data_IF_443644501740
#
_entry.id   IF_443644501740
#
_cell.length_a   1.000
_cell.length_b   1.000
_cell.length_c   1.000
_cell.angle_alpha   90.00
_cell.angle_beta   90.00
_cell.angle_gamma   90.00
#
_symmetry.space_group_name_H-M   'P 1'
#
loop_
_entity.id
_entity.type
_entity.pdbx_description
1 polymer ?
#
# COMPACT_ATOMS: atom_id res chain seq x y z
N UNK A 1 -0.37 -60.39 -12.60
CA UNK A 1 -0.71 -59.78 -11.50
C UNK A 1 -0.83 -58.20 -12.19
N UNK A 2 -1.73 -57.43 -12.76
CA UNK A 2 -1.33 -56.11 -13.69
C UNK A 2 -2.09 -55.26 -12.85
N UNK A 3 -1.34 -54.47 -12.42
CA UNK A 3 -1.85 -52.94 -11.15
C UNK A 3 -2.24 -51.95 -12.30
N UNK A 4 -3.36 -52.00 -12.20
CA UNK A 4 -3.92 -50.56 -12.69
C UNK A 4 -3.97 -49.41 -12.06
N UNK A 5 -2.48 -48.71 -11.84
CA UNK A 5 -2.70 -47.25 -11.35
C UNK A 5 -4.05 -46.12 -11.40
N UNK A 6 -5.12 -45.68 -10.84
CA UNK A 6 -5.68 -45.06 -11.11
C UNK A 6 -5.23 -43.38 -10.38
N UNK A 7 -4.64 -43.08 -12.18
CA UNK A 7 -4.40 -41.41 -11.91
C UNK A 7 -5.98 -40.37 -11.63
N UNK A 8 -5.96 -40.23 -10.07
CA UNK A 8 -6.96 -39.11 -9.81
C UNK A 8 -6.37 -37.88 -10.24
N UNK A 9 -7.07 -37.61 -11.21
CA UNK A 9 -6.87 -35.64 -11.73
C UNK A 9 -7.68 -35.14 -10.52
N UNK A 10 -6.92 -34.49 -9.60
CA UNK A 10 -7.27 -33.40 -8.98
C UNK A 10 -7.04 -32.58 -9.93
N UNK A 11 -8.84 -32.01 -10.08
CA UNK A 11 -8.84 -30.71 -11.05
C UNK A 11 -8.99 -29.66 -9.58
N UNK A 12 -7.81 -29.04 -9.35
CA UNK A 12 -7.79 -27.29 -8.10
C UNK A 12 -8.46 -26.84 -8.87
N UNK A 13 -9.49 -26.94 -8.40
CA UNK A 13 -10.28 -25.33 -8.56
C UNK A 13 -9.37 -24.05 -8.14
N UNK A 14 -8.79 -23.21 -9.11
CA UNK A 14 -8.20 -22.17 -8.65
C UNK A 14 -9.43 -21.20 -8.01
N UNK A 15 -9.66 -20.73 -6.79
CA UNK A 15 -10.21 -19.52 -6.47
C UNK A 15 -9.54 -18.50 -7.08
N UNK A 16 -10.33 -17.74 -7.31
CA UNK A 16 -10.15 -16.17 -8.45
C UNK A 16 -9.14 -15.48 -6.96
N UNK A 17 -7.94 -15.36 -7.67
CA UNK A 17 -6.89 -14.83 -6.61
C UNK A 17 -7.70 -13.52 -5.88
N UNK A 18 -8.52 -13.58 -4.78
CA UNK A 18 -8.99 -12.29 -3.87
C UNK A 18 -8.03 -10.89 -4.36
N UNK A 19 -8.23 -9.62 -4.80
CA UNK A 19 -7.43 -8.93 -4.98
C UNK A 19 -6.69 -8.26 -3.63
N UNK A 20 -5.32 -8.00 -3.74
CA UNK A 20 -4.74 -7.49 -2.45
C UNK A 20 -5.33 -6.05 -1.97
N UNK A 21 -6.28 -5.78 -3.06
CA UNK A 21 -6.28 -3.90 -2.82
C UNK A 21 -7.59 -4.10 -2.31
N UNK A 22 -8.38 -3.05 -1.92
CA UNK A 22 -9.83 -2.41 -1.91
C UNK A 22 -10.42 -2.79 -2.89
N UNK A 23 -11.43 -3.44 -2.98
CA UNK A 23 -12.21 -3.93 -3.85
C UNK A 23 -13.90 -3.55 -4.32
N UNK A 24 -14.14 -2.14 -3.49
CA UNK A 24 -15.12 -1.55 -3.41
C UNK A 24 -15.23 -0.28 -2.69
N UNK A 25 -15.78 0.92 -3.21
CA UNK A 25 -16.23 1.57 -2.64
C UNK A 25 -17.65 1.68 -1.99
N UNK A 26 -17.86 1.68 -0.34
CA UNK A 26 -19.07 1.70 0.22
C UNK A 26 -19.80 2.60 0.22
N UNK A 27 -18.75 3.80 0.68
CA UNK A 27 -19.45 5.15 0.65
C UNK A 27 -18.38 6.51 0.30
N UNK A 28 -18.77 7.69 -0.05
CA UNK A 28 -17.38 8.59 -0.28
C UNK A 28 -18.64 10.01 -0.22
N UNK A 29 -18.47 10.94 0.60
CA UNK A 29 -18.71 11.75 0.71
C UNK A 29 -17.41 12.94 0.48
N UNK A 30 -17.43 13.81 -0.35
CA UNK A 30 -16.21 14.80 -0.70
C UNK A 30 -15.64 15.45 0.03
N UNK A 31 -16.36 16.35 1.49
CA UNK A 31 -16.47 17.23 1.42
C UNK A 31 -15.75 18.96 1.30
N UNK A 32 -15.73 19.57 1.69
CA UNK A 32 -15.19 20.62 1.04
C UNK A 32 -13.45 21.00 0.72
N UNK A 33 -13.02 21.91 -0.23
CA UNK A 33 -11.76 22.01 -0.90
C UNK A 33 -11.69 21.15 -1.64
N UNK A 34 -12.18 19.64 -1.88
CA UNK A 34 -11.73 18.85 -2.72
C UNK A 34 -11.54 19.94 -4.39
N UNK A 35 -10.87 19.20 -5.15
CA UNK A 35 -10.50 20.43 -6.27
C UNK A 35 -11.73 19.12 -7.37
N UNK A 36 -11.94 20.52 -8.53
CA UNK A 36 -12.85 19.68 -9.51
C UNK A 36 -12.41 18.75 -10.23
N UNK A 37 -12.60 17.62 -10.08
CA UNK A 37 -12.10 16.33 -11.35
C UNK A 37 -11.18 15.56 -10.52
N UNK A 38 -11.03 15.87 -8.90
CA UNK A 38 -10.43 14.79 -8.20
C UNK A 38 -11.80 14.24 -6.97
N UNK A 39 -12.77 13.96 -7.23
CA UNK A 39 -13.98 12.83 -6.46
C UNK A 39 -14.24 12.03 -7.45
N UNK A 40 -13.65 11.47 -7.98
CA UNK A 40 -14.08 9.84 -8.38
C UNK A 40 -13.18 9.09 -7.61
N UNK A 41 -14.27 8.10 -6.26
CA UNK A 41 -13.80 7.68 -5.40
C UNK A 41 -13.68 5.95 -6.25
N UNK A 42 -13.94 6.12 -7.64
CA UNK A 42 -12.97 4.48 -7.61
C UNK A 42 -11.39 4.72 -8.20
N UNK A 43 -11.07 6.02 -8.80
CA UNK A 43 -9.41 5.74 -8.38
C UNK A 43 -8.87 5.38 -7.03
N UNK A 44 -9.76 5.11 -5.75
CA UNK A 44 -8.62 4.60 -4.95
C UNK A 44 -8.74 2.98 -4.92
N UNK A 45 -9.48 2.30 -6.05
CA UNK A 45 -9.54 0.72 -5.99
C UNK A 45 -8.53 -0.10 -6.77
N UNK A 46 -7.69 -0.70 -6.68
CA UNK A 46 -6.56 -1.77 -7.25
C UNK A 46 -5.53 -1.08 -6.67
N UNK A 47 -4.14 -1.60 -7.44
CA UNK A 47 -2.89 -1.20 -7.20
C UNK A 47 -2.51 0.50 -7.11
N UNK A 48 -1.99 1.01 -6.35
CA UNK A 48 -1.05 2.28 -6.19
C UNK A 48 -0.70 2.24 -7.59
N UNK A 49 -0.84 3.72 -8.47
CA UNK A 49 -0.12 4.46 -9.48
C UNK A 49 1.72 4.15 -9.45
N UNK A 50 1.82 3.45 -10.54
CA UNK A 50 3.59 3.97 -11.09
C UNK A 50 4.20 4.57 -11.73
N UNK A 51 3.51 5.54 -12.47
CA UNK A 51 3.81 6.50 -12.87
C UNK A 51 2.98 7.97 -13.14
N UNK A 52 3.43 8.64 -12.96
CA UNK A 52 2.53 9.94 -12.84
C UNK A 52 2.54 11.33 -14.57
N UNK A 53 1.65 10.73 -15.06
CA UNK A 53 1.83 11.25 -16.41
C UNK A 53 2.64 11.34 -16.96
N UNK A 54 2.44 12.84 -18.38
CA UNK A 54 3.40 13.13 -18.98
C UNK A 54 3.86 14.13 -19.51
N UNK A 55 3.81 15.03 -18.65
CA UNK A 55 4.03 16.84 -18.60
C UNK A 55 5.56 16.78 -18.20
N UNK A 56 6.57 17.80 -18.56
CA UNK A 56 7.99 17.78 -17.70
C UNK A 56 8.01 17.97 -16.67
N UNK A 57 7.09 17.24 -15.80
CA UNK A 57 7.41 16.79 -14.23
C UNK A 57 7.05 15.77 -13.86
N UNK A 58 6.53 14.86 -15.26
CA UNK A 58 5.85 13.91 -15.11
C UNK A 58 7.13 12.63 -15.28
N UNK A 59 6.49 11.45 -14.74
CA UNK A 59 7.40 10.48 -14.96
C UNK A 59 6.89 9.46 -13.53
N UNK A 60 7.94 8.38 -13.45
CA UNK A 60 7.50 7.15 -12.48
C UNK A 60 7.10 8.06 -11.44
N UNK A 61 6.48 7.04 -10.31
CA UNK A 61 5.92 7.53 -9.57
C UNK A 61 7.18 7.08 -8.16
N UNK A 62 7.24 8.49 -7.66
CA UNK A 62 9.10 8.59 -6.43
C UNK A 62 8.59 8.71 -5.59
N UNK A 63 9.54 8.75 -3.79
CA UNK A 63 9.60 9.15 -3.27
C UNK A 63 9.57 11.22 -3.44
N UNK A 64 9.64 11.71 -4.67
CA UNK A 64 9.77 13.18 -5.22
C UNK A 64 8.76 13.35 -6.11
N UNK A 65 7.85 12.54 -6.61
CA UNK A 65 7.05 12.56 -7.77
C UNK A 65 5.50 11.38 -7.51
N UNK A 66 4.64 12.37 -6.76
CA UNK A 66 3.86 11.30 -6.18
C UNK A 66 2.64 11.50 -7.61
N UNK A 67 1.90 10.43 -7.05
CA UNK A 67 0.87 10.16 -7.76
C UNK A 67 -0.44 11.28 -7.46
N UNK A 68 -0.36 11.89 -8.58
CA UNK A 68 -1.97 13.66 -8.54
C UNK A 68 -2.44 13.10 -9.76
N UNK A 69 -2.81 12.44 -10.33
CA UNK A 69 -4.11 13.02 -11.57
C UNK A 69 -5.04 12.42 -10.81
N UNK A 70 -6.22 13.30 -11.81
CA UNK A 70 -7.97 13.04 -11.16
C UNK A 70 -8.07 11.64 -11.86
N UNK A 71 -7.07 10.50 -12.25
CA UNK A 71 -7.73 9.13 -12.87
C UNK A 71 -6.72 8.09 -11.82
N UNK A 72 -6.13 8.83 -10.43
CA UNK A 72 -5.11 8.03 -9.81
C UNK A 72 -5.12 8.56 -8.63
N UNK A 73 -5.92 9.59 -8.18
CA UNK A 73 -6.15 10.14 -6.51
C UNK A 73 -7.54 10.56 -6.49
N UNK A 74 -8.15 10.14 -5.58
CA UNK A 74 -9.58 10.56 -4.52
C UNK A 74 -9.45 11.38 -3.52
N UNK A 75 -9.61 12.90 -3.50
CA UNK A 75 -8.93 13.65 -2.59
C UNK A 75 -10.24 13.60 -1.35
N UNK A 76 -10.24 13.38 -0.10
CA UNK A 76 -11.21 13.68 0.97
C UNK A 76 -10.75 15.21 1.45
N UNK A 77 -11.96 16.07 1.55
CA UNK A 77 -11.56 17.69 1.75
C UNK A 77 -12.41 17.75 3.27
N UNK A 78 -12.27 18.68 3.94
CA UNK A 78 -12.92 19.23 5.18
C UNK A 78 -14.35 18.63 5.20
N UNK A 79 -14.46 17.43 6.49
CA UNK A 79 -15.81 16.96 6.45
C UNK A 79 -16.32 16.00 5.78
N UNK A 80 -15.33 15.23 4.74
CA UNK A 80 -15.72 14.48 4.07
C UNK A 80 -14.92 12.86 4.41
N UNK A 81 -14.94 12.11 3.78
CA UNK A 81 -15.34 10.22 4.07
C UNK A 81 -14.92 9.62 2.79
N UNK A 82 -13.92 8.74 2.53
CA UNK A 82 -14.33 7.45 1.83
C UNK A 82 -14.06 6.26 2.96
N UNK A 83 -14.99 5.67 2.43
CA UNK A 83 -15.00 4.28 3.08
C UNK A 83 -15.20 3.29 1.71
N UNK A 84 -14.16 2.41 1.87
CA UNK A 84 -13.70 0.93 0.91
C UNK A 84 -13.73 0.04 1.93
N UNK A 85 -14.10 -1.18 1.13
CA UNK A 85 -14.45 -2.61 1.33
C UNK A 85 -13.15 -3.59 0.70
N UNK A 86 -12.90 -4.20 1.15
CA UNK A 86 -12.38 -5.67 0.74
C UNK A 86 -13.05 -6.55 0.54
N UNK A 87 -12.77 -7.72 -0.57
CA UNK A 87 -13.46 -8.68 -0.82
C UNK A 87 -13.57 -9.82 -0.04
N UNK A 88 -12.28 -9.50 0.80
CA UNK A 88 -12.02 -11.00 1.89
C UNK A 88 -11.54 -10.42 2.78
N UNK A 89 -11.25 -10.90 4.21
CA UNK A 89 -11.09 -10.51 5.50
C UNK A 89 -9.33 -10.47 5.14
N UNK A 90 -9.12 -9.26 5.88
CA UNK A 90 -7.63 -8.82 6.40
C UNK A 90 -7.33 -9.25 7.74
N UNK A 91 -6.89 -10.24 7.81
CA UNK A 91 -6.25 -10.39 9.01
C UNK A 91 -4.96 -9.97 9.44
N UNK A 92 -5.05 -10.58 10.92
CA UNK A 92 -3.96 -9.97 11.56
C UNK A 92 -2.61 -11.39 11.64
N UNK A 93 -1.69 -11.19 11.13
CA UNK A 93 -1.07 -12.14 11.42
C UNK A 93 0.41 -11.51 11.61
N UNK A 94 1.31 -12.16 13.06
CA UNK A 94 2.45 -11.63 13.17
C UNK A 94 3.60 -11.75 12.21
N UNK A 95 3.52 -12.91 11.57
CA UNK A 95 3.96 -13.30 10.71
C UNK A 95 4.13 -12.12 9.18
N UNK A 96 3.62 -11.52 9.21
CA UNK A 96 3.68 -10.01 8.41
C UNK A 96 4.97 -9.40 8.82
N UNK A 97 5.63 -8.80 7.57
CA UNK A 97 6.73 -8.03 8.07
C UNK A 97 6.32 -7.16 9.37
N UNK A 98 7.07 -6.69 10.18
CA UNK A 98 6.83 -5.86 10.83
C UNK A 98 5.66 -6.07 12.00
N UNK A 99 4.75 -7.10 11.74
CA UNK A 99 3.38 -6.77 11.88
C UNK A 99 2.17 -6.12 11.32
N UNK A 100 2.63 -5.48 10.08
CA UNK A 100 2.18 -4.76 9.74
C UNK A 100 1.06 -5.79 8.73
N UNK A 101 -0.36 -5.31 8.52
CA UNK A 101 -1.30 -6.03 8.00
C UNK A 101 -2.10 -5.06 7.01
N UNK A 102 -1.67 -4.14 6.53
CA UNK A 102 -2.65 -3.07 6.03
C UNK A 102 -1.87 -1.79 5.44
N UNK A 103 -1.96 -1.46 4.42
CA UNK A 103 -1.20 -0.52 3.94
C UNK A 103 -2.12 0.76 2.84
N UNK A 104 -1.87 2.26 3.71
CA UNK A 104 -2.85 3.11 2.77
C UNK A 104 -2.12 3.81 2.19
N UNK A 105 -2.02 4.05 0.47
CA UNK A 105 -1.40 5.02 -0.07
C UNK A 105 -1.77 6.26 -0.21
N UNK A 106 -0.95 7.26 -0.44
CA UNK A 106 -1.70 8.85 -1.05
C UNK A 106 -0.73 9.23 -2.11
N UNK A 107 -0.88 11.23 -1.67
CA UNK A 107 -0.22 11.73 -2.76
C UNK A 107 1.42 12.42 -2.05
N UNK A 108 1.77 11.76 -0.79
CA UNK A 108 2.61 12.42 0.09
C UNK A 108 3.87 12.57 -0.25
N UNK A 109 5.06 13.54 -0.63
CA UNK A 109 6.41 14.12 -1.27
C UNK A 109 7.27 13.97 -0.31
N UNK A 110 8.49 13.34 -0.42
CA UNK A 110 9.85 14.14 0.32
C UNK A 110 10.14 15.75 -0.44
N UNK A 111 10.10 16.21 0.37
CA UNK A 111 11.15 17.83 0.10
C UNK A 111 12.44 17.31 -1.00
N UNK A 112 13.23 18.29 -1.83
CA UNK A 112 13.95 17.61 -2.53
C UNK A 112 14.98 19.13 -2.84
N UNK A 113 16.39 19.10 -2.68
CA UNK A 113 17.13 20.20 -3.08
C UNK A 113 17.11 19.97 -4.46
N UNK A 114 16.83 20.66 -5.14
CA UNK A 114 17.26 20.95 -6.78
C UNK A 114 18.32 20.84 -7.13
N UNK A 115 19.12 21.47 -6.84
CA UNK A 115 20.58 21.46 -7.13
C UNK A 115 21.35 20.60 -7.08
N UNK A 116 21.54 19.31 -5.65
CA UNK A 116 21.61 17.78 -5.53
C UNK A 116 21.08 16.89 -6.21
N UNK A 117 19.47 16.87 -6.39
CA UNK A 117 18.69 15.91 -6.32
C UNK A 117 18.56 15.12 -5.23
N UNK A 118 18.88 15.85 -4.02
CA UNK A 118 19.01 14.75 -2.32
C UNK A 118 17.68 15.09 -1.74
N UNK A 119 16.81 14.31 -0.97
CA UNK A 119 16.05 14.80 0.08
C UNK A 119 16.63 15.86 1.22
N UNK A 120 15.49 16.66 1.02
CA UNK A 120 16.12 17.96 2.01
C UNK A 120 15.24 17.56 3.60
N UNK A 121 14.79 16.79 3.72
CA UNK A 121 14.33 16.22 5.13
C UNK A 121 12.66 16.91 5.50
N UNK A 122 11.94 17.42 4.30
CA UNK A 122 10.65 18.05 4.34
C UNK A 122 10.05 17.17 3.70
N UNK A 123 8.34 16.72 4.43
CA UNK A 123 7.37 16.55 4.37
C UNK A 123 6.17 16.55 4.19
N UNK A 124 6.17 16.61 2.25
CA UNK A 124 4.69 16.99 1.84
C UNK A 124 3.31 16.42 1.90
N UNK A 125 2.50 16.98 2.87
CA UNK A 125 1.31 15.28 3.27
C UNK A 125 0.33 16.03 3.72
N UNK A 126 -0.87 16.24 3.41
CA UNK A 126 -2.37 16.69 3.47
C UNK A 126 -2.79 15.29 4.18
N UNK A 127 -2.56 14.95 5.96
CA UNK A 127 -2.91 13.53 6.75
C UNK A 127 -4.55 13.92 6.41
N UNK A 128 -4.78 12.31 6.41
CA UNK A 128 -6.06 11.95 7.13
C UNK A 128 -6.62 10.79 7.91
N UNK A 129 -7.36 11.18 9.04
CA UNK A 129 -7.58 10.22 10.01
C UNK A 129 -8.31 8.46 9.22
N UNK A 130 -8.19 7.66 9.55
CA UNK A 130 -8.09 6.50 9.75
C UNK A 130 -8.88 5.86 10.84
N UNK A 131 -10.32 5.06 10.49
CA UNK A 131 -10.66 4.39 11.31
C UNK A 131 -10.77 2.54 10.27
N UNK A 132 -10.81 1.85 11.49
CA UNK A 132 -11.00 0.37 10.95
C UNK A 132 -12.16 -0.13 11.18
N UNK A 133 -13.22 -1.26 10.10
CA UNK A 133 -14.16 -2.06 10.76
C UNK A 133 -14.34 -3.05 10.43
N UNK A 134 -14.92 -4.14 11.37
CA UNK A 134 -15.27 -5.34 10.85
C UNK A 134 -16.62 -5.61 9.99
N UNK A 135 -17.17 -4.76 10.59
CA UNK A 135 -18.88 -5.11 10.15
C UNK A 135 -19.21 -3.51 9.42
N UNK A 136 -18.70 -2.61 9.51
CA UNK A 136 -18.96 -1.11 8.64
C UNK A 136 -19.62 -0.76 9.40
N UNK A 137 -19.80 -0.85 10.91
CA UNK A 137 -20.49 -0.54 11.76
C UNK A 137 -20.47 0.42 12.99
N UNK A 138 -19.39 -0.38 13.53
CA UNK A 138 -18.59 -0.38 14.80
C UNK A 138 -17.14 -0.58 14.48
N UNK A 139 -16.45 1.20 14.14
CA UNK A 139 -15.33 1.14 14.26
C UNK A 139 -14.17 2.35 15.51
N UNK A 140 -13.08 1.03 14.50
CA UNK A 140 -11.62 1.71 15.70
C UNK A 140 -10.85 2.41 15.15
N UNK A 141 -10.42 3.83 16.18
CA UNK A 141 -9.87 4.83 15.36
C UNK A 141 -7.87 3.99 15.35
N UNK A 142 -7.37 4.28 14.57
CA UNK A 142 -6.02 4.10 13.85
C UNK A 142 -5.24 5.21 14.62
N UNK A 143 -5.36 5.36 16.08
CA UNK A 143 -4.77 6.97 16.74
C UNK A 143 -3.50 6.91 15.85
N UNK A 144 -2.96 8.15 15.70
CA UNK A 144 -1.50 8.60 15.34
C UNK A 144 -1.13 8.06 13.93
N UNK A 145 -1.90 7.60 13.60
CA UNK A 145 -1.41 7.06 12.32
C UNK A 145 -2.54 7.96 11.05
N UNK A 146 -1.82 8.27 9.93
CA UNK A 146 -2.79 9.30 9.02
C UNK A 146 -2.32 8.57 7.91
N UNK A 147 -3.60 8.57 7.18
CA UNK A 147 -3.20 8.50 5.75
C UNK A 147 -2.71 9.67 5.14
N UNK A 148 -2.20 9.56 3.63
CA UNK A 148 -1.30 10.82 2.95
C UNK A 148 -0.56 11.12 3.70
N UNK A 149 0.59 10.48 4.30
CA UNK A 149 1.52 10.98 4.90
C UNK A 149 3.08 10.14 5.29
N UNK A 150 4.18 10.38 5.58
CA UNK A 150 5.00 9.60 5.95
C UNK A 150 5.04 8.19 5.06
N UNK A 151 6.74 7.97 4.56
CA UNK A 151 6.39 6.79 3.13
C UNK A 151 5.76 6.86 1.68
N UNK A 152 6.54 7.93 1.37
CA UNK A 152 5.81 8.18 -0.06
C UNK A 152 5.48 6.85 -1.20
N UNK A 153 4.91 7.47 -1.73
CA UNK A 153 4.64 6.00 -2.91
C UNK A 153 6.05 6.14 -3.65
N UNK A 154 6.29 4.80 -4.01
CA UNK A 154 7.41 4.39 -4.95
C UNK A 154 7.01 3.31 -6.45
N UNK A 155 7.43 3.41 -7.10
CA UNK A 155 6.81 2.87 -8.51
C UNK A 155 7.81 1.83 -8.51
N UNK A 156 8.57 1.51 -8.55
CA UNK A 156 9.99 0.56 -9.43
C UNK A 156 11.03 1.13 -7.80
N UNK A 157 11.93 -0.04 -7.92
CA UNK A 157 13.00 0.01 -6.82
C UNK A 157 14.48 0.30 -8.01
N UNK A 158 14.43 0.55 -8.85
CA UNK A 158 15.47 0.80 -10.15
C UNK A 158 14.75 2.57 -10.15
N UNK A 159 14.45 3.52 -9.51
CA UNK A 159 14.74 4.69 -10.49
C UNK A 159 15.55 5.47 -10.96
N UNK A 160 15.35 5.90 -12.13
CA UNK A 160 16.46 6.53 -12.91
C UNK A 160 16.52 7.93 -12.75
N UNK A 161 15.70 8.79 -11.81
CA UNK A 161 15.54 10.02 -11.45
C UNK A 161 14.24 10.40 -10.74
N UNK A 162 14.06 11.79 -9.97
CA UNK A 162 12.99 12.00 -9.59
C UNK A 162 12.32 11.90 -9.94
N UNK A 163 12.45 12.86 -11.27
CA UNK A 163 11.23 12.99 -12.48
C UNK A 163 11.35 12.33 -13.58
N UNK A 164 11.55 11.23 -13.50
CA UNK A 164 12.12 10.63 -14.61
C UNK A 164 11.04 9.35 -15.14
N UNK A 165 11.20 8.68 -16.10
CA UNK A 165 10.31 7.24 -16.57
C UNK A 165 11.57 6.57 -17.07
N UNK A 166 11.80 4.98 -16.58
CA UNK A 166 12.15 4.18 -16.69
C UNK A 166 12.96 2.87 -15.78
N UNK A 167 11.87 3.11 -14.49
CA UNK A 167 11.90 1.74 -13.73
C UNK A 167 11.75 0.72 -14.28
N UNK A 168 12.31 -0.51 -14.05
CA UNK A 168 12.11 -1.33 -14.67
C UNK A 168 11.45 -2.88 -13.63
N UNK A 169 11.96 -2.43 -12.31
CA UNK A 169 12.07 -3.28 -11.03
C UNK A 169 11.25 -3.05 -10.13
N UNK A 170 9.46 -3.93 -10.70
CA UNK A 170 8.52 -3.01 -9.79
C UNK A 170 8.77 -3.37 -8.18
N UNK A 171 8.48 -2.38 -7.22
CA UNK A 171 8.00 -2.92 -5.85
C UNK A 171 6.63 -3.10 -5.79
N UNK A 172 7.35 -3.58 -4.60
CA UNK A 172 5.43 -4.87 -3.82
C UNK A 172 4.73 -3.66 -2.84
N UNK A 173 3.55 -3.37 -3.72
CA UNK A 173 2.82 -2.81 -3.18
C UNK A 173 2.01 -3.21 -2.12
N UNK A 174 2.12 -4.55 -1.95
CA UNK A 174 1.89 -5.49 -0.74
C UNK A 174 3.13 -5.57 0.66
N UNK A 175 4.12 -4.95 0.48
CA UNK A 175 5.41 -5.12 1.33
C UNK A 175 5.55 -4.16 2.33
N UNK A 176 5.08 -3.91 3.66
CA UNK A 176 5.01 -2.52 4.36
C UNK A 176 7.12 -1.97 4.14
N UNK A 177 6.99 -0.92 4.38
CA UNK A 177 8.28 -0.27 4.58
C UNK A 177 8.60 -0.69 6.04
N UNK A 178 9.83 -1.01 6.87
CA UNK A 178 10.45 -0.96 7.96
C UNK A 178 9.78 0.80 8.49
N UNK A 179 8.68 0.35 9.98
CA UNK A 179 8.34 1.59 10.53
C UNK A 179 8.98 2.52 11.67
N UNK A 180 10.42 1.78 12.22
CA UNK A 180 11.47 2.71 12.65
C UNK A 180 12.25 3.48 11.49
N UNK A 181 12.04 3.44 10.13
CA UNK A 181 12.62 4.49 9.50
C UNK A 181 12.04 5.89 9.72
N UNK A 182 12.31 6.82 9.47
CA UNK A 182 11.75 8.76 9.54
C UNK A 182 11.97 9.49 7.89
N UNK A 183 11.54 10.89 8.41
CA UNK A 183 12.14 11.37 7.19
C UNK A 183 13.08 12.13 7.71
N UNK A 184 14.02 11.77 8.54
CA UNK A 184 15.63 12.30 9.15
C UNK A 184 16.33 11.24 8.15
N UNK A 185 16.29 9.74 8.18
CA UNK A 185 16.53 9.24 7.47
C UNK A 185 17.23 8.86 5.90
N UNK A 186 16.40 10.10 5.65
CA UNK A 186 15.98 10.02 3.64
C UNK A 186 17.16 11.07 3.65
N UNK A 187 17.23 12.20 4.55
CA UNK A 187 17.86 13.72 4.22
C UNK A 187 19.27 13.42 3.79
N UNK A 188 19.43 13.88 2.51
CA UNK A 188 20.40 13.67 1.48
C UNK A 188 20.95 12.90 1.06
N UNK A 189 20.06 11.65 0.53
CA UNK A 189 19.83 10.33 -0.25
C UNK A 189 18.95 10.95 -1.02
N UNK A 190 19.50 10.59 -2.61
CA UNK A 190 18.71 10.40 -3.79
C UNK A 190 17.64 9.33 -3.48
N UNK A 191 16.94 9.10 -4.94
CA UNK A 191 15.78 8.29 -4.64
C UNK A 191 15.96 6.70 -5.35
N UNK A 192 17.09 6.08 -5.78
CA UNK A 192 17.55 4.91 -5.67
C UNK A 192 18.06 4.56 -4.21
N UNK A 193 19.04 5.35 -3.52
CA UNK A 193 19.05 5.38 -2.62
C UNK A 193 18.03 4.71 -1.10
N UNK A 194 16.29 5.85 -1.41
CA UNK A 194 15.90 5.58 -0.83
C UNK A 194 15.04 4.28 -1.18
N UNK A 195 15.04 4.37 -2.36
CA UNK A 195 14.50 2.93 -2.78
C UNK A 195 14.97 1.35 -1.71
N UNK A 196 16.03 1.49 -1.64
CA UNK A 196 16.87 0.58 -0.90
C UNK A 196 16.72 0.19 0.15
N UNK A 197 16.47 1.41 0.91
CA UNK A 197 16.00 1.63 1.94
C UNK A 197 14.06 1.08 2.69
N UNK A 198 13.46 1.29 1.62
CA UNK A 198 12.24 0.70 1.23
C UNK A 198 12.31 -0.99 1.24
N UNK A 199 13.53 -1.76 1.03
CA UNK A 199 13.85 -3.34 0.72
C UNK A 199 12.46 -3.99 -0.21
N UNK A 200 12.50 -3.08 -1.07
CA UNK A 200 11.04 -3.77 -2.35
C UNK A 200 9.86 -3.41 -1.92
N UNK A 201 9.45 -2.63 -0.69
CA UNK A 201 8.35 -2.02 -0.58
C UNK A 201 7.96 -1.12 -1.21
N UNK A 202 6.83 -1.06 -2.08
CA UNK A 202 6.33 0.63 -2.24
C UNK A 202 5.92 2.03 -1.94
N UNK A 203 6.36 1.56 -0.85
CA UNK A 203 5.94 2.63 0.34
C UNK A 203 4.54 2.71 0.92
N UNK A 204 3.64 3.69 1.20
CA UNK A 204 2.36 3.52 2.22
C UNK A 204 2.61 3.47 3.67
N UNK A 205 1.45 4.13 4.16
CA UNK A 205 1.64 3.84 5.74
C UNK A 205 1.17 3.13 6.26
N UNK A 206 1.73 2.24 6.68
CA UNK A 206 1.52 0.50 7.50
C UNK A 206 0.45 0.74 8.93
N UNK A 207 0.05 -0.08 8.45
CA UNK A 207 -1.35 -0.48 9.99
C UNK A 207 -0.93 -2.08 11.00
N UNK A 208 -0.97 -2.06 11.95
CA UNK A 208 -0.76 -3.28 12.71
C UNK A 208 -2.08 -3.56 13.55
N UNK A 209 -2.92 -4.26 12.81
CA UNK A 209 -4.55 -4.74 13.25
C UNK A 209 -4.30 -5.27 14.78
N UNK A 210 -3.07 -6.07 15.18
CA UNK A 210 -3.05 -6.85 16.62
C UNK A 210 -3.00 -5.44 17.72
N UNK A 211 -2.43 -4.51 17.33
CA UNK A 211 -1.95 -3.39 18.32
C UNK A 211 -3.28 -2.65 18.18
N UNK A 212 -3.96 -2.79 17.62
CA UNK A 212 -5.75 -2.19 17.82
C UNK A 212 -6.84 -3.21 18.39
N UNK A 213 -6.14 -4.06 18.23
CA UNK A 213 -7.25 -5.63 19.24
C UNK A 213 -8.01 -6.30 17.96
N UNK A 214 -7.65 -5.60 16.86
CA UNK A 214 -8.76 -6.40 15.62
C UNK A 214 -7.82 -7.70 15.16
N UNK A 215 -8.60 -8.36 15.22
CA UNK A 215 -8.00 -9.97 14.55
C UNK A 215 -8.49 -9.73 13.30
N UNK A 216 -9.13 -9.01 12.57
CA UNK A 216 -9.26 -9.33 10.96
C UNK A 216 -10.04 -7.72 11.03
N UNK A 217 -10.10 -6.98 9.39
CA UNK A 217 -11.00 -5.91 9.11
C UNK A 217 -11.46 -6.41 7.86
N UNK A 218 -12.74 -5.64 7.07
CA UNK A 218 -13.39 -5.85 5.95
C UNK A 218 -13.25 -4.68 5.56
N UNK A 219 -13.37 -3.35 6.35
CA UNK A 219 -13.71 -1.84 6.09
C UNK A 219 -12.62 -1.12 6.16
N UNK A 220 -12.28 -0.24 5.72
CA UNK A 220 -11.52 1.18 6.01
C UNK A 220 -12.18 2.34 5.92
N UNK A 221 -12.10 3.06 6.79
CA UNK A 221 -12.65 4.73 6.45
C UNK A 221 -11.24 5.57 6.67
N UNK A 222 -11.46 6.44 5.57
CA UNK A 222 -10.67 7.69 5.60
C UNK A 222 -11.40 9.14 5.58
N UNK A 223 -10.91 10.07 6.77
CA UNK A 223 -11.72 11.12 6.83
C UNK A 223 -10.90 12.14 7.48
N UNK A 224 -11.70 13.34 6.78
CA UNK A 224 -11.50 14.73 7.59
C UNK A 224 -12.13 15.51 8.47
N UNK A 225 -11.88 15.80 9.17
CA UNK A 225 -12.41 16.88 10.31
C UNK A 225 -13.15 18.22 9.55
N UNK A 226 -14.25 18.57 10.06
CA UNK A 226 -14.90 19.16 9.44
C UNK A 226 -14.03 20.74 9.47
N UNK A 227 -13.55 21.04 10.56
CA UNK A 227 -12.55 22.32 10.94
C UNK A 227 -11.14 21.96 9.66
N UNK A 228 -10.66 21.02 8.89
CA UNK A 228 -9.32 21.48 7.93
C UNK A 228 -9.48 22.34 7.20
N UNK A 229 -8.64 22.18 6.19
CA UNK A 229 -8.24 23.42 5.59
C UNK A 229 -7.80 22.86 4.43
N UNK A 230 -7.43 21.95 3.99
CA UNK A 230 -7.18 21.28 3.06
C UNK A 230 -7.86 20.16 2.34
N UNK A 231 -7.67 18.99 1.56
CA UNK A 231 -8.33 18.21 0.77
C UNK A 231 -7.13 16.96 0.99
N UNK A 232 -7.12 15.60 1.59
CA UNK A 232 -6.29 14.62 1.46
C UNK A 232 -6.30 13.63 0.41
N UNK A 233 -5.46 13.60 -0.26
CA UNK A 233 -5.51 12.16 -2.08
C UNK A 233 -5.12 11.24 -1.34
N UNK A 234 -5.55 10.20 -1.96
CA UNK A 234 -5.53 8.76 -1.92
C UNK A 234 -5.77 7.64 -2.99
N UNK A 235 -4.42 7.15 -3.10
CA UNK A 235 -3.99 5.96 -4.04
C UNK A 235 -4.79 4.98 -4.29
N UNK A 236 -4.45 4.18 -2.86
CA UNK A 236 -5.32 2.78 -2.77
C UNK A 236 -4.66 2.49 -1.42
N UNK A 237 -5.76 1.67 -1.14
CA UNK A 237 -5.55 0.65 0.08
C UNK A 237 -4.96 -0.77 -0.10
N UNK A 238 -4.58 -1.15 0.29
CA UNK A 238 -3.49 -2.58 0.30
C UNK A 238 -3.60 -2.94 1.43
N UNK A 239 -3.91 -5.23 1.19
CA UNK A 239 -3.66 -6.01 2.53
C UNK A 239 -2.20 -6.48 2.36
N UNK A 240 -1.46 -6.70 3.47
CA UNK A 240 -0.46 -7.46 3.58
C UNK A 240 -0.45 -8.88 3.38
N UNK A 241 -0.40 -9.32 2.26
CA UNK A 241 -0.76 -11.13 1.95
C UNK A 241 -0.18 -12.08 2.89
N UNK A 242 -1.07 -13.02 3.51
CA UNK A 242 -0.10 -13.88 4.33
C UNK A 242 0.77 -15.08 3.62
N UNK A 243 2.02 -15.46 4.45
CA UNK A 243 2.73 -15.94 3.38
C UNK A 243 1.66 -17.29 3.21
N UNK A 244 1.66 -17.07 1.68
CA UNK A 244 0.72 -18.41 0.99
C UNK A 244 1.02 -19.62 1.92
N UNK A 245 0.35 -20.96 1.72
CA UNK A 245 0.65 -22.13 2.05
C UNK A 245 1.70 -23.17 1.27
N UNK A 246 1.92 -22.61 0.07
CA UNK A 246 2.86 -23.21 -0.74
C UNK A 246 3.65 -23.00 -1.12
N UNK A 247 4.09 -21.68 0.05
CA UNK A 247 6.06 -21.27 0.54
C UNK A 247 6.15 -22.45 1.44
N UNK A 248 5.19 -22.88 2.56
CA UNK A 248 5.22 -23.05 3.60
C UNK A 248 5.63 -24.88 3.24
N UNK A 249 4.65 -25.38 1.98
CA UNK A 249 4.76 -26.66 1.12
C UNK A 249 5.45 -27.02 0.81
N UNK A 250 6.51 -26.43 -0.11
CA UNK A 250 8.11 -26.42 -0.75
C UNK A 250 9.36 -26.70 0.05
N UNK A 251 9.31 -25.49 1.19
CA UNK A 251 9.84 -25.58 2.14
C UNK A 251 9.66 -27.05 2.82
N UNK A 252 8.66 -27.59 3.55
CA UNK A 252 8.57 -28.81 3.93
C UNK A 252 8.96 -29.98 2.88
N UNK A 253 8.77 -29.96 1.46
CA UNK A 253 8.87 -31.22 1.30
C UNK A 253 10.31 -31.17 0.36
N UNK A 254 11.26 -29.71 0.14
CA UNK A 254 12.74 -30.02 -0.02
C UNK A 254 13.56 -31.10 1.31
N UNK A 255 12.84 -30.20 3.00
CA UNK A 255 13.31 -31.36 3.96
C UNK A 255 13.25 -32.27 4.05
N UNK A 256 11.89 -32.78 3.73
CA UNK A 256 11.67 -34.07 3.39
C UNK A 256 12.83 -35.17 2.39
N UNK A 257 12.59 -34.22 1.56
CA UNK A 257 13.56 -34.98 0.13
C UNK A 257 14.72 -35.38 0.64
N UNK A 258 15.76 -34.01 1.20
CA UNK A 258 17.10 -34.21 1.74
C UNK A 258 17.36 -34.86 3.20
N UNK A 259 16.57 -35.25 3.86
CA UNK A 259 16.32 -36.11 4.89
C UNK A 259 16.25 -37.85 4.36
N UNK A 260 15.34 -37.65 3.36
CA UNK A 260 15.87 -39.02 2.66
C UNK A 260 16.95 -39.50 1.57
N UNK A 261 16.98 -38.78 1.12
CA UNK A 261 18.61 -38.62 0.46
C UNK A 261 19.78 -39.01 1.40
N UNK A 262 19.51 -38.92 2.54
CA UNK A 262 20.68 -39.03 3.55
C UNK A 262 20.79 -40.75 4.64
N UNK A 263 20.14 -41.07 4.05
CA UNK A 263 19.76 -42.43 4.57
C UNK A 263 20.05 -43.58 3.20
#
# INVERSE_FOLDING_TARGET
MRVVALLLLCVVARPGLASSFAAQVVRYTPGSFVPVGWDDPLSSLGAPSRSTGDGPWDGDVTVFNAPYREDQVVAIGAGGELVVRFDRLVEDDPSNPFGIDLLIYGNAFLGMDFETGLADGAVFAEPARIALSQDGVFWVDASGIFADALFPTIGYRDPTGPFSSGGTIPTDFTRPVDPTLDAADFIGLDAAQIAELYDGAGGGVGIDLGALGLPWIEYVRIWQPEGDVYAAEIDAIAAVPEPSLLSLACAGVLLVGLARARR
#
